data_IF_370668090848
#
_entry.id   IF_370668090848
#
_cell.length_a   1.000
_cell.length_b   1.000
_cell.length_c   1.000
_cell.angle_alpha   90.00
_cell.angle_beta   90.00
_cell.angle_gamma   90.00
#
_symmetry.space_group_name_H-M   'P 1'
#
loop_
_entity.id
_entity.type
_entity.pdbx_description
1 polymer ?
#
# COMPACT_ATOMS: atom_id res chain seq x y z
N UNK A 1 21.80 13.05 -9.22
CA UNK A 1 20.35 13.12 -8.66
C UNK A 1 19.92 14.53 -8.46
N UNK A 2 18.77 14.49 -8.96
CA UNK A 2 17.88 15.92 -8.43
C UNK A 2 17.04 15.77 -7.52
N UNK A 3 16.95 16.31 -6.07
CA UNK A 3 16.07 16.35 -4.94
C UNK A 3 14.84 17.15 -5.15
N UNK A 4 13.41 17.02 -5.26
CA UNK A 4 12.66 17.93 -5.05
C UNK A 4 11.28 17.56 -4.18
N UNK A 5 10.68 18.02 -3.66
CA UNK A 5 11.07 19.80 -3.88
C UNK A 5 12.26 19.70 -2.85
N UNK A 6 13.28 21.37 -3.40
CA UNK A 6 14.35 21.75 -2.92
C UNK A 6 13.61 21.91 -1.42
N UNK A 7 15.19 21.91 -0.19
CA UNK A 7 15.29 22.25 1.45
C UNK A 7 14.49 23.43 1.63
N UNK A 8 14.65 24.38 0.51
CA UNK A 8 13.91 25.77 0.86
C UNK A 8 12.39 26.20 0.62
N UNK A 9 11.99 25.49 -0.46
CA UNK A 9 10.48 24.74 -0.42
C UNK A 9 10.11 23.69 0.87
N UNK A 10 10.66 23.09 1.28
CA UNK A 10 10.27 22.05 2.27
C UNK A 10 10.01 22.99 3.05
N UNK A 11 10.94 23.61 3.52
CA UNK A 11 11.23 24.93 5.09
C UNK A 11 10.08 25.79 4.66
N UNK A 12 9.38 26.36 4.03
CA UNK A 12 8.26 27.35 2.93
C UNK A 12 7.41 26.82 3.36
N UNK A 13 6.98 24.77 2.91
CA UNK A 13 5.64 24.44 3.28
C UNK A 13 5.65 24.07 4.71
N UNK A 14 6.89 23.64 5.52
CA UNK A 14 6.62 23.18 6.90
C UNK A 14 6.02 24.61 7.53
N UNK A 15 6.23 26.07 7.43
CA UNK A 15 6.51 26.93 8.31
C UNK A 15 4.14 27.45 7.88
N UNK A 16 3.70 26.45 6.98
CA UNK A 16 2.35 26.82 6.79
C UNK A 16 1.60 26.14 7.70
N UNK A 17 1.96 24.97 8.18
CA UNK A 17 1.42 24.19 9.57
C UNK A 17 0.43 23.50 8.81
N UNK A 18 0.34 23.30 7.73
CA UNK A 18 -0.84 23.15 6.81
C UNK A 18 -0.82 21.17 6.90
N UNK A 19 0.44 20.67 6.85
CA UNK A 19 0.96 19.96 6.43
C UNK A 19 1.85 18.77 7.53
N UNK A 20 1.67 17.73 7.81
CA UNK A 20 2.40 16.70 8.96
C UNK A 20 3.81 15.87 8.10
N UNK A 21 3.97 15.57 7.29
CA UNK A 21 4.51 15.18 6.24
C UNK A 21 4.81 15.45 5.05
N UNK A 22 5.96 15.33 4.08
CA UNK A 22 5.92 15.73 2.91
C UNK A 22 6.79 14.90 1.97
N UNK A 23 6.52 14.57 1.02
CA UNK A 23 7.37 13.75 -0.30
C UNK A 23 8.35 14.57 -0.68
N UNK A 24 9.86 13.86 -0.41
CA UNK A 24 11.00 14.46 -1.16
C UNK A 24 11.23 13.45 -1.97
N UNK A 25 11.79 13.59 -3.10
CA UNK A 25 11.88 12.61 -4.40
C UNK A 25 12.82 12.56 -5.01
N UNK A 26 13.45 11.72 -5.93
CA UNK A 26 14.67 11.83 -6.78
C UNK A 26 13.89 10.97 -8.27
N UNK A 27 14.31 10.70 -9.24
CA UNK A 27 14.14 10.03 -10.26
C UNK A 27 15.75 9.17 -10.73
N UNK A 28 14.97 8.23 -11.08
CA UNK A 28 16.25 7.44 -11.52
C UNK A 28 15.82 6.92 -13.45
N UNK A 29 16.88 6.33 -14.64
CA UNK A 29 16.14 5.59 -15.60
C UNK A 29 15.49 4.35 -14.94
N UNK A 30 15.06 3.61 -15.41
CA UNK A 30 14.37 2.42 -15.22
C UNK A 30 15.00 0.92 -16.49
N UNK A 31 16.03 1.15 -16.92
CA UNK A 31 16.66 0.61 -18.15
C UNK A 31 17.24 -0.66 -17.69
N UNK A 32 17.58 -0.73 -16.41
CA UNK A 32 18.27 -1.66 -15.97
C UNK A 32 17.54 -2.90 -14.89
N UNK A 33 16.48 -2.53 -14.60
CA UNK A 33 15.97 -3.25 -13.40
C UNK A 33 14.16 -3.19 -13.97
N UNK A 34 13.41 -3.90 -13.72
CA UNK A 34 12.04 -4.45 -13.68
C UNK A 34 11.22 -4.33 -12.30
N UNK A 35 10.24 -4.23 -11.75
CA UNK A 35 9.37 -4.05 -11.06
C UNK A 35 9.51 -5.63 -10.03
N UNK A 36 9.56 -6.70 -10.89
CA UNK A 36 9.21 -7.71 -10.29
C UNK A 36 11.04 -8.36 -9.68
N UNK A 37 11.92 -7.89 -10.72
CA UNK A 37 13.49 -7.84 -10.19
C UNK A 37 13.08 -7.42 -8.67
N UNK A 38 13.16 -5.77 -9.03
CA UNK A 38 12.98 -4.61 -7.65
C UNK A 38 12.46 -5.71 -6.28
N UNK A 39 11.28 -6.21 -6.37
CA UNK A 39 10.39 -6.73 -5.19
C UNK A 39 11.31 -7.99 -5.09
N UNK A 40 11.91 -9.06 -5.95
CA UNK A 40 12.55 -9.60 -4.95
C UNK A 40 14.45 -9.12 -4.25
N UNK A 41 14.60 -8.17 -4.64
CA UNK A 41 15.60 -7.12 -3.70
C UNK A 41 14.99 -6.47 -2.55
N UNK A 42 13.99 -5.94 -2.35
CA UNK A 42 12.88 -6.03 -1.28
C UNK A 42 13.21 -6.74 0.24
N UNK A 43 12.59 -8.04 -1.08
CA UNK A 43 12.28 -9.55 0.07
C UNK A 43 13.20 -9.68 0.97
N UNK A 44 14.54 -9.10 0.34
CA UNK A 44 15.76 -9.70 1.53
C UNK A 44 15.75 -8.63 2.20
N UNK A 45 15.62 -7.52 2.47
CA UNK A 45 15.95 -6.34 3.25
C UNK A 45 14.64 -6.43 4.23
N UNK A 46 13.64 -6.64 4.05
CA UNK A 46 12.32 -6.49 4.40
C UNK A 46 11.20 -7.53 4.53
N UNK A 47 10.51 -8.36 5.62
CA UNK A 47 9.03 -9.46 5.60
C UNK A 47 8.59 -8.81 5.03
N UNK A 48 8.06 -7.00 4.96
CA UNK A 48 6.79 -6.98 4.30
C UNK A 48 7.00 -6.01 2.68
N UNK A 49 6.58 -6.28 1.85
CA UNK A 49 6.82 -5.89 0.81
C UNK A 49 5.11 -5.83 0.01
N UNK A 50 5.21 -4.97 -0.59
CA UNK A 50 3.99 -4.80 -1.40
C UNK A 50 4.43 -4.37 -3.30
N UNK A 51 3.93 -4.77 -4.10
CA UNK A 51 3.38 -4.70 -5.43
C UNK A 51 1.75 -3.79 -5.64
N UNK A 52 1.68 -3.10 -6.35
CA UNK A 52 0.36 -2.56 -6.92
C UNK A 52 0.76 -2.44 -8.44
N UNK A 53 0.40 -3.18 -9.05
CA UNK A 53 0.18 -3.15 -10.66
C UNK A 53 -1.26 -2.61 -11.23
N UNK A 54 -1.43 -2.08 -11.61
CA UNK A 54 -2.66 -2.34 -13.27
C UNK A 54 -2.01 -2.75 -14.82
N UNK A 55 -3.23 -3.74 -14.55
CA UNK A 55 -2.98 -4.54 -16.09
C UNK A 55 -3.96 -3.49 -17.00
N UNK A 56 -4.63 -2.68 -16.85
CA UNK A 56 -5.04 -1.17 -17.76
C UNK A 56 -4.56 -0.56 -18.76
N UNK A 57 -5.27 -1.04 -20.05
CA UNK A 57 -4.31 -0.54 -21.15
C UNK A 57 -4.44 1.31 -21.63
N UNK A 58 -4.93 1.76 -20.62
CA UNK A 58 -5.13 3.33 -20.63
C UNK A 58 -4.01 3.99 -19.82
N UNK A 59 -3.70 5.19 -20.43
CA UNK A 59 -2.22 5.45 -20.69
C UNK A 59 -2.58 6.49 -18.70
N UNK A 60 -4.07 6.48 -18.50
CA UNK A 60 -3.98 7.21 -16.93
C UNK A 60 -3.83 6.29 -15.78
N UNK A 61 -4.42 4.66 -16.37
CA UNK A 61 -4.75 3.67 -15.47
C UNK A 61 -3.79 3.08 -14.61
N UNK A 62 -3.16 2.84 -16.02
CA UNK A 62 -1.80 2.04 -16.44
C UNK A 62 -0.90 2.17 -16.29
N UNK A 63 -0.36 3.60 -15.87
CA UNK A 63 1.09 4.13 -15.74
C UNK A 63 1.80 3.94 -15.16
N UNK A 64 1.65 4.10 -13.57
CA UNK A 64 2.46 3.01 -13.00
C UNK A 64 2.76 1.80 -11.74
N UNK A 65 3.85 1.55 -11.85
CA UNK A 65 3.97 0.25 -10.93
C UNK A 65 4.14 0.90 -9.39
N UNK A 66 3.63 0.41 -8.70
CA UNK A 66 3.95 1.18 -6.73
C UNK A 66 4.61 -0.05 -6.05
N UNK A 67 5.81 -0.14 -5.67
CA UNK A 67 6.20 -0.96 -4.93
C UNK A 67 6.35 -0.34 -3.00
N UNK A 68 6.39 -0.79 -1.97
CA UNK A 68 7.34 -0.61 -0.92
C UNK A 68 7.56 -1.66 -0.01
N UNK A 69 8.01 -1.58 1.09
CA UNK A 69 8.42 -2.45 1.73
C UNK A 69 9.10 -1.77 3.10
N UNK A 70 9.42 -2.70 4.17
CA UNK A 70 9.83 -1.80 5.57
C UNK A 70 8.46 -0.91 6.12
N UNK A 71 7.83 -1.45 6.57
CA UNK A 71 6.54 -0.24 6.96
C UNK A 71 7.09 0.18 8.16
N UNK A 72 6.34 1.44 8.59
CA UNK A 72 6.85 2.16 9.48
C UNK A 72 5.65 1.79 10.80
N UNK A 73 4.58 1.13 10.79
CA UNK A 73 3.19 1.23 11.40
C UNK A 73 2.32 -0.11 10.83
N UNK A 74 2.47 -1.10 11.73
CA UNK A 74 1.13 -2.20 11.66
C UNK A 74 -0.22 -1.63 11.86
N UNK A 75 -1.21 -2.38 11.55
CA UNK A 75 -2.67 -1.76 12.38
C UNK A 75 -3.49 -3.28 12.10
N UNK A 76 -4.10 -3.68 12.42
CA UNK A 76 -4.71 -4.73 12.78
C UNK A 76 -6.07 -4.27 13.38
N UNK A 77 -6.99 -5.08 12.59
CA UNK A 77 -8.38 -5.44 14.06
C UNK A 77 -9.16 -6.88 13.67
N UNK A 78 -9.06 -7.58 14.76
CA UNK A 78 -9.95 -8.77 14.89
C UNK A 78 -10.96 -8.97 15.85
N UNK A 79 -12.71 -8.87 15.10
CA UNK A 79 -13.50 -8.72 16.25
C UNK A 79 -13.41 -7.42 17.26
N UNK A 80 -13.01 -6.15 17.15
CA UNK A 80 -12.91 -5.02 17.72
C UNK A 80 -11.52 -4.96 18.60
N UNK A 81 -11.14 -5.77 18.44
CA UNK A 81 -9.62 -5.66 19.14
C UNK A 81 -8.52 -4.81 18.05
N UNK A 82 -8.76 -3.91 18.34
CA UNK A 82 -7.45 -3.06 17.59
C UNK A 82 -6.23 -3.06 17.98
N UNK A 83 -5.24 -2.87 16.99
CA UNK A 83 -3.86 -3.08 17.12
C UNK A 83 -3.05 -2.09 16.44
N UNK A 84 -2.47 -0.82 16.98
CA UNK A 84 -1.48 -0.12 16.09
C UNK A 84 -0.32 -0.20 16.73
N UNK A 85 0.79 -0.73 15.84
CA UNK A 85 2.27 -1.12 16.48
C UNK A 85 2.20 -1.55 17.70
N UNK A 86 2.49 -1.39 18.88
CA UNK A 86 2.57 -1.97 19.76
C UNK A 86 1.65 -1.77 21.22
N UNK A 87 0.47 -1.05 20.70
CA UNK A 87 -0.71 -0.37 21.42
C UNK A 87 -1.97 -1.48 21.12
N UNK A 88 -2.71 -2.11 21.65
CA UNK A 88 -3.90 -2.57 21.98
C UNK A 88 -4.96 -2.60 22.76
N UNK A 89 -5.85 -1.95 21.93
CA UNK A 89 -7.85 -1.67 22.44
C UNK A 89 -8.37 -1.83 22.23
N UNK A 90 -9.80 -1.74 22.56
CA UNK A 90 -11.15 -2.31 21.92
C UNK A 90 -11.42 -0.70 21.09
N UNK A 91 -12.18 -0.89 19.74
CA UNK A 91 -13.12 -0.13 19.06
C UNK A 91 -14.04 -0.86 18.72
N UNK A 92 -15.54 0.01 18.73
CA UNK A 92 -16.24 -0.54 17.60
C UNK A 92 -16.73 0.22 16.48
N UNK A 93 -15.50 1.35 16.29
CA UNK A 93 -15.20 2.08 15.08
C UNK A 93 -14.06 2.16 14.63
N UNK A 94 -13.07 1.14 14.16
CA UNK A 94 -11.81 0.90 13.42
C UNK A 94 -11.79 2.37 12.76
N UNK A 95 -12.60 2.44 11.57
CA UNK A 95 -12.55 3.49 10.44
C UNK A 95 -12.07 5.00 11.16
N UNK A 96 -12.75 5.15 12.21
CA UNK A 96 -12.19 6.97 13.10
C UNK A 96 -10.75 6.24 13.19
N UNK A 97 -10.45 5.14 14.14
CA UNK A 97 -9.41 5.06 14.39
C UNK A 97 -8.25 5.66 13.48
N UNK A 98 -8.43 4.44 11.81
CA UNK A 98 -7.66 4.93 11.20
C UNK A 98 -7.64 6.58 10.32
N UNK A 99 -8.50 7.07 10.57
CA UNK A 99 -8.90 8.18 9.71
C UNK A 99 -7.87 9.23 10.94
N UNK A 100 -7.85 9.36 12.03
CA UNK A 100 -7.14 9.78 13.51
C UNK A 100 -5.63 9.46 13.06
N UNK A 101 -4.90 8.06 12.69
CA UNK A 101 -3.95 8.13 12.28
C UNK A 101 -3.27 8.39 11.22
N UNK A 102 -4.58 8.45 9.93
CA UNK A 102 -3.68 9.22 8.52
C UNK A 102 -3.63 10.84 8.18
N UNK A 103 -4.29 11.81 9.79
CA UNK A 103 -4.60 12.79 9.88
C UNK A 103 -3.21 13.46 10.48
N UNK A 104 -2.30 12.43 10.95
CA UNK A 104 -0.40 12.88 10.91
C UNK A 104 0.74 12.28 9.96
N UNK A 105 -0.61 11.84 9.11
CA UNK A 105 0.42 11.98 7.85
C UNK A 105 0.00 12.64 6.45
N UNK A 106 -0.90 13.85 6.84
CA UNK A 106 -1.63 14.69 5.70
C UNK A 106 -0.29 15.38 5.18
N UNK A 107 -0.39 15.24 3.89
CA UNK A 107 0.76 15.66 3.06
C UNK A 107 0.26 16.39 1.92
N UNK A 108 1.10 17.28 1.73
CA UNK A 108 0.93 18.26 0.20
C UNK A 108 0.77 17.06 -1.17
N UNK A 109 0.31 17.28 -2.10
CA UNK A 109 0.06 16.80 -3.53
C UNK A 109 0.76 18.06 -4.42
N UNK A 110 1.53 16.95 -5.24
CA UNK A 110 2.66 17.79 -6.23
C UNK A 110 2.40 17.09 -8.02
N UNK A 111 1.71 17.61 -8.93
CA UNK A 111 1.30 17.44 -9.61
C UNK A 111 2.37 16.60 -10.79
N UNK A 112 3.83 17.22 -10.16
CA UNK A 112 4.94 16.04 -11.12
C UNK A 112 5.14 14.60 -10.02
N UNK A 113 4.36 14.56 -8.71
CA UNK A 113 4.29 13.16 -8.35
C UNK A 113 3.27 12.50 -8.62
N UNK A 114 3.68 10.77 -8.93
CA UNK A 114 2.59 10.02 -9.14
C UNK A 114 1.04 10.16 -8.00
N UNK A 115 0.01 9.80 -8.11
CA UNK A 115 -0.86 9.97 -7.43
C UNK A 115 -1.23 9.49 -5.89
N UNK A 116 -0.35 8.48 -5.65
CA UNK A 116 0.10 7.28 -4.87
C UNK A 116 1.84 7.83 -4.19
N UNK A 117 1.77 8.13 -3.01
CA UNK A 117 3.04 8.75 -2.67
C UNK A 117 3.37 8.33 -1.04
N UNK A 118 2.65 7.41 -0.76
CA UNK A 118 2.87 6.54 0.39
C UNK A 118 1.36 6.55 1.21
N UNK A 119 1.78 6.31 2.62
CA UNK A 119 0.05 5.68 3.33
C UNK A 119 0.04 4.57 3.48
N UNK A 120 -1.33 4.09 3.57
CA UNK A 120 -1.59 2.54 4.23
C UNK A 120 -1.69 1.86 2.67
N UNK A 121 -1.49 0.54 3.12
CA UNK A 121 -1.67 -0.14 1.81
C UNK A 121 -1.55 -1.68 2.97
N UNK A 122 -3.02 -2.49 2.44
CA UNK A 122 -3.38 -3.92 3.09
C UNK A 122 -4.67 -4.17 2.31
N UNK A 123 -5.74 -5.02 3.31
CA UNK A 123 -7.00 -4.98 3.32
C UNK A 123 -8.06 -5.10 4.31
N UNK A 124 -8.94 -4.81 3.78
CA UNK A 124 -10.31 -4.69 4.90
C UNK A 124 -11.09 -6.01 4.36
N UNK A 125 -11.70 -6.83 5.53
CA UNK A 125 -12.19 -8.21 5.18
C UNK A 125 -13.61 -7.59 4.39
N UNK A 126 -14.06 -8.97 4.29
CA UNK A 126 -15.65 -8.55 3.60
C UNK A 126 -16.74 -8.27 4.90
N UNK A 127 -16.44 -9.20 6.17
CA UNK A 127 -17.01 -8.74 7.66
C UNK A 127 -16.90 -7.37 8.04
N UNK A 128 -15.68 -6.57 7.67
CA UNK A 128 -15.70 -5.02 7.75
C UNK A 128 -17.06 -4.54 7.90
N UNK A 129 -18.12 -4.96 6.95
CA UNK A 129 -19.15 -4.28 6.73
C UNK A 129 -20.28 -4.18 8.29
N UNK A 130 -20.05 -5.29 9.23
CA UNK A 130 -20.69 -4.98 10.22
C UNK A 130 -20.49 -3.97 11.12
N UNK A 131 -19.14 -3.17 11.03
CA UNK A 131 -18.81 -2.06 11.73
C UNK A 131 -19.42 -1.10 11.38
N UNK A 132 -19.83 -0.90 10.11
CA UNK A 132 -20.40 -0.09 9.28
C UNK A 132 -21.75 -0.33 9.01
N UNK A 133 -22.17 -1.14 9.69
CA UNK A 133 -23.71 -1.33 8.99
C UNK A 133 -23.89 -2.73 9.93
N UNK A 134 -24.56 -2.06 11.35
CA UNK A 134 -24.52 -3.25 12.15
C UNK A 134 -26.42 -3.76 12.72
N UNK A 135 -26.60 -3.75 11.64
CA UNK A 135 -27.56 -4.93 11.31
C UNK A 135 -27.64 -6.13 10.61
N UNK A 136 -26.19 -5.93 9.65
CA UNK A 136 -25.39 -7.01 8.99
C UNK A 136 -25.27 -7.78 10.34
N UNK A 137 -25.70 -9.49 10.47
CA UNK A 137 -25.08 -9.92 11.34
C UNK A 137 -23.81 -11.19 10.46
N UNK A 138 -22.73 -11.55 11.33
CA UNK A 138 -21.70 -12.11 11.02
C UNK A 138 -22.49 -13.60 11.30
N UNK A 139 -23.02 -14.44 10.37
CA UNK A 139 -23.79 -15.75 10.56
C UNK A 139 -22.38 -16.91 10.17
N UNK A 140 -21.32 -16.67 9.79
CA UNK A 140 -20.41 -17.05 8.92
C UNK A 140 -19.20 -17.68 9.98
N UNK A 141 -19.03 -18.86 10.49
CA UNK A 141 -17.24 -19.35 11.05
C UNK A 141 -16.93 -19.21 10.09
N UNK A 142 -15.51 -18.12 11.14
CA UNK A 142 -14.27 -18.18 10.54
C UNK A 142 -13.24 -18.81 11.10
N UNK A 143 -12.90 -19.76 10.30
CA UNK A 143 -12.06 -20.98 10.90
C UNK A 143 -10.44 -20.50 10.70
N UNK A 144 -10.08 -19.37 9.86
CA UNK A 144 -8.94 -19.22 9.62
C UNK A 144 -8.45 -17.59 10.24
N UNK A 145 -9.50 -17.26 11.03
CA UNK A 145 -9.08 -15.86 11.87
C UNK A 145 -8.99 -14.72 10.90
N UNK A 146 -9.10 -14.67 10.05
CA UNK A 146 -8.67 -13.81 9.27
C UNK A 146 -9.58 -12.10 9.95
N UNK A 147 -8.38 -11.19 9.72
CA UNK A 147 -8.66 -9.54 10.26
C UNK A 147 -9.68 -9.26 9.71
N UNK A 148 -10.32 -8.42 10.06
CA UNK A 148 -11.41 -7.23 10.04
C UNK A 148 -10.27 -6.22 9.24
N UNK A 149 -9.38 -6.01 9.51
CA UNK A 149 -8.30 -5.00 9.16
C UNK A 149 -7.30 -4.87 9.33
N UNK A 150 -6.46 -5.21 8.09
CA UNK A 150 -4.84 -5.47 7.80
C UNK A 150 -4.20 -4.63 7.09
N UNK A 151 -3.90 -3.19 7.77
CA UNK A 151 -3.26 -2.21 7.17
C UNK A 151 -1.24 -2.19 7.44
N UNK A 152 -0.89 -1.51 6.60
CA UNK A 152 0.76 -1.08 6.80
C UNK A 152 0.80 0.17 6.31
N UNK A 153 1.12 0.53 7.13
CA UNK A 153 1.82 2.37 7.05
C UNK A 153 3.23 2.30 6.14
N UNK A 154 3.40 3.14 5.10
CA UNK A 154 4.57 3.04 4.22
C UNK A 154 4.61 4.24 3.65
N UNK A 155 5.97 4.55 4.37
CA UNK A 155 6.52 6.08 4.06
C UNK A 155 7.29 6.40 3.20
N UNK A 156 8.40 4.88 2.36
CA UNK A 156 8.63 5.15 1.32
C UNK A 156 8.51 4.41 0.64
N UNK A 157 7.97 4.84 -0.53
CA UNK A 157 7.76 4.47 -2.14
C UNK A 157 8.58 4.26 -3.31
N UNK A 158 8.27 3.33 -4.09
CA UNK A 158 9.31 3.16 -5.11
C UNK A 158 8.06 3.03 -6.63
N UNK A 159 8.00 4.17 -7.32
CA UNK A 159 7.16 4.48 -8.63
C UNK A 159 7.69 3.84 -10.02
N UNK A 160 7.33 2.82 -10.31
CA UNK A 160 7.83 2.55 -12.21
C UNK A 160 6.77 3.77 -12.96
N UNK A 161 7.08 4.46 -13.42
CA UNK A 161 6.47 4.73 -14.65
C UNK A 161 7.02 4.37 -15.92
N UNK A 162 5.98 3.44 -16.32
CA UNK A 162 6.24 2.81 -17.80
C UNK A 162 5.52 3.56 -19.21
N UNK A 163 5.55 4.64 -18.41
CA UNK A 163 5.18 5.91 -20.09
C UNK A 163 6.50 6.21 -20.34
N UNK A 164 7.28 6.99 -19.00
CA UNK A 164 8.59 7.61 -19.22
C UNK A 164 9.84 7.20 -18.95
N UNK A 165 9.14 5.56 -19.04
CA UNK A 165 10.51 5.13 -18.19
C UNK A 165 11.84 5.56 -17.37
N UNK A 166 11.23 5.76 -16.11
CA UNK A 166 11.90 6.29 -15.04
C UNK A 166 11.18 5.39 -14.38
N UNK A 167 11.94 5.62 -13.03
CA UNK A 167 11.83 5.10 -11.79
C UNK A 167 11.56 6.26 -10.26
N UNK A 168 10.46 6.49 -10.16
CA UNK A 168 10.70 7.71 -8.99
C UNK A 168 10.81 7.16 -7.90
N UNK A 169 11.29 7.57 -7.10
CA UNK A 169 12.00 7.24 -5.74
C UNK A 169 11.06 8.08 -5.13
N UNK A 170 10.97 8.01 -3.22
CA UNK A 170 9.81 9.06 -2.80
C UNK A 170 9.99 8.64 -1.22
N UNK A 171 10.25 9.54 -0.46
CA UNK A 171 10.58 9.37 0.94
C UNK A 171 9.58 10.49 1.89
N UNK A 172 9.03 10.06 2.41
CA UNK A 172 7.80 10.92 3.22
C UNK A 172 8.43 11.35 4.53
N UNK A 173 9.02 12.58 4.78
CA UNK A 173 9.55 13.15 5.94
C UNK A 173 8.46 13.57 7.38
N UNK A 174 8.79 14.02 8.12
CA UNK A 174 7.98 14.79 9.03
C UNK A 174 8.40 16.15 8.85
N UNK A 175 7.44 16.84 8.85
CA UNK A 175 8.02 18.39 9.21
C UNK A 175 8.01 19.22 10.58
N UNK A 176 8.45 18.20 11.59
CA UNK A 176 8.99 19.04 12.79
C UNK A 176 9.70 19.40 12.98
N UNK A 177 11.17 18.69 12.11
CA UNK A 177 11.96 19.18 11.88
C UNK A 177 12.68 19.03 10.65
N UNK A 178 12.21 20.40 9.55
CA UNK A 178 12.40 20.20 8.11
C UNK A 178 13.87 20.21 7.52
N UNK A 179 15.01 20.90 8.26
CA UNK A 179 15.96 21.05 7.50
C UNK A 179 16.37 19.45 8.13
N UNK A 180 16.68 18.95 9.35
CA UNK A 180 17.32 17.80 9.53
C UNK A 180 16.49 16.47 8.84
N UNK A 181 15.44 16.47 9.22
CA UNK A 181 14.32 15.70 8.34
C UNK A 181 14.91 15.61 6.18
N UNK A 182 15.00 16.50 6.04
CA UNK A 182 15.33 16.62 4.70
C UNK A 182 16.58 16.06 4.28
N UNK A 183 17.88 16.44 5.12
CA UNK A 183 18.52 15.77 5.18
C UNK A 183 18.76 14.05 5.27
N UNK A 184 17.67 14.02 6.15
CA UNK A 184 17.65 11.79 6.11
C UNK A 184 16.95 11.90 5.18
N UNK A 185 15.88 12.69 4.78
CA UNK A 185 15.40 11.97 3.43
C UNK A 185 16.23 11.91 2.13
N UNK A 186 16.64 12.97 1.96
CA UNK A 186 18.04 12.84 0.82
C UNK A 186 19.55 11.31 0.83
N UNK A 187 19.72 11.19 1.97
CA UNK A 187 20.44 10.11 2.61
C UNK A 187 19.26 8.84 2.76
N UNK A 188 17.88 8.62 2.77
CA UNK A 188 17.26 7.67 2.67
C UNK A 188 17.22 7.19 0.53
N UNK A 189 17.06 8.11 0.19
CA UNK A 189 16.73 8.21 -1.21
C UNK A 189 17.87 8.02 -1.89
N UNK A 190 19.21 8.21 -1.50
CA UNK A 190 20.44 8.14 -1.99
C UNK A 190 21.08 6.39 -1.71
N UNK A 191 20.44 5.73 -0.78
CA UNK A 191 20.47 4.27 0.46
C UNK A 191 19.66 3.62 -1.15
N UNK A 192 18.42 4.45 -1.06
CA UNK A 192 17.53 3.04 -1.76
C UNK A 192 17.53 3.12 -3.04
N UNK A 193 18.34 4.30 -4.18
CA UNK A 193 19.04 4.14 -5.46
C UNK A 193 20.09 3.19 -5.60
N UNK A 194 21.05 3.02 -4.26
CA UNK A 194 21.56 2.13 -4.61
C UNK A 194 21.72 0.70 -4.32
N UNK A 195 20.02 0.42 -3.61
CA UNK A 195 19.81 -0.83 -3.14
C UNK A 195 19.17 -1.29 -4.31
N UNK A 196 18.37 -0.75 -4.66
CA UNK A 196 17.81 -0.94 -6.09
C UNK A 196 19.11 -1.56 -7.16
N UNK A 197 20.55 -0.39 -7.01
CA UNK A 197 20.92 -0.86 -8.30
C UNK A 197 21.77 -2.21 -8.06
N UNK A 198 22.14 -2.45 -6.75
CA UNK A 198 23.21 -3.15 -6.63
C UNK A 198 23.10 -4.04 -5.21
N UNK A 199 21.45 -4.53 -4.85
CA UNK A 199 21.10 -5.35 -4.13
C UNK A 199 21.00 -6.59 -4.44
N UNK A 200 20.88 -7.21 -3.78
CA UNK A 200 20.70 -9.30 -3.92
C UNK A 200 19.76 -9.30 -3.94
N UNK A 201 18.85 -10.57 -5.34
CA UNK A 201 17.89 -11.07 -5.53
C UNK A 201 17.63 -11.71 -4.85
N UNK A 202 16.20 -12.21 -3.80
CA UNK A 202 15.84 -13.23 -2.81
C UNK A 202 15.31 -14.20 -4.68
N UNK A 203 15.84 -15.50 -5.01
CA UNK A 203 15.38 -16.11 -5.35
C UNK A 203 14.55 -17.42 -4.08
N UNK A 204 13.20 -17.44 -4.90
CA UNK A 204 12.53 -18.18 -4.44
C UNK A 204 11.73 -19.49 -5.36
N UNK A 205 11.99 -20.63 -4.30
CA UNK A 205 11.60 -21.98 -5.02
C UNK A 205 10.76 -22.12 -5.66
N UNK A 206 10.00 -22.54 -6.54
CA UNK A 206 8.98 -22.72 -7.98
C UNK A 206 8.15 -23.58 -6.77
N UNK A 207 6.91 -23.02 -6.44
CA UNK A 207 5.98 -23.67 -6.03
C UNK A 207 5.37 -24.90 -6.33
N UNK A 208 4.84 -26.18 -5.91
CA UNK A 208 4.29 -26.78 -6.78
C UNK A 208 3.14 -27.74 -5.67
N UNK A 209 2.03 -28.01 -7.19
CA UNK A 209 1.04 -28.83 -6.69
C UNK A 209 1.18 -30.13 -5.88
N UNK A 210 0.96 -30.34 -4.34
CA UNK A 210 0.90 -31.57 -3.45
C UNK A 210 0.10 -32.24 -3.60
N UNK A 211 -0.88 -32.40 -4.32
CA UNK A 211 -2.42 -32.78 -3.70
C UNK A 211 -3.27 -33.19 -5.27
N UNK A 212 -4.36 -33.44 -5.12
CA UNK A 212 -5.23 -33.04 -6.10
C UNK A 212 -6.50 -31.79 -5.53
N UNK A 213 -6.72 -31.56 -6.61
CA UNK A 213 -7.34 -30.50 -6.61
C UNK A 213 -8.71 -30.58 -6.42
N UNK A 214 -9.45 -29.98 -5.39
CA UNK A 214 -10.53 -30.33 -5.28
C UNK A 214 -11.65 -29.10 -5.41
N UNK A 215 -13.00 -29.35 -6.34
CA UNK A 215 -13.59 -28.09 -6.78
C UNK A 215 -14.97 -28.57 -5.32
N UNK A 216 -15.52 -27.36 -4.77
CA UNK A 216 -16.44 -27.25 -4.20
C UNK A 216 -18.14 -27.40 -5.02
N UNK A 217 -18.15 -26.87 -6.03
CA UNK A 217 -18.99 -26.55 -7.08
C UNK A 217 -18.27 -27.47 -8.23
N UNK A 218 -19.04 -28.09 -9.04
CA UNK A 218 -19.47 -28.67 -10.87
C UNK A 218 -19.58 -27.61 -11.58
N UNK A 219 -19.04 -27.48 -12.72
CA UNK A 219 -19.45 -26.01 -13.62
C UNK A 219 -20.14 -25.79 -13.81
N UNK A 220 -22.26 -26.61 -13.53
CA UNK A 220 -23.19 -26.28 -13.78
C UNK A 220 -23.84 -25.94 -12.77
N UNK A 221 -23.47 -26.23 -11.84
CA UNK A 221 -23.61 -25.68 -10.59
C UNK A 221 -23.32 -24.15 -10.28
N UNK A 222 -22.07 -23.78 -10.57
CA UNK A 222 -21.52 -22.47 -10.51
C UNK A 222 -22.32 -21.77 -11.74
N UNK A 223 -22.58 -21.95 -12.88
CA UNK A 223 -22.91 -21.52 -13.81
C UNK A 223 -24.63 -20.92 -13.11
N UNK A 224 -25.30 -21.89 -12.90
CA UNK A 224 -26.78 -21.78 -12.18
C UNK A 224 -26.70 -20.70 -11.30
N UNK A 225 -25.53 -20.56 -9.92
CA UNK A 225 -25.36 -19.49 -8.91
C UNK A 225 -25.11 -18.08 -9.86
N UNK A 226 -24.40 -18.41 -10.40
CA UNK A 226 -24.34 -16.92 -11.58
C UNK A 226 -25.44 -16.50 -12.36
N UNK A 227 -26.13 -17.13 -12.44
CA UNK A 227 -27.56 -16.85 -13.62
C UNK A 227 -28.27 -16.26 -12.11
N UNK A 228 -28.67 -17.33 -10.79
CA UNK A 228 -29.33 -16.80 -9.99
C UNK A 228 -29.05 -15.24 -9.33
N UNK A 229 -27.37 -14.98 -9.67
CA UNK A 229 -26.89 -14.12 -8.97
C UNK A 229 -27.53 -12.59 -9.74
N UNK A 230 -27.30 -13.10 -11.40
CA UNK A 230 -27.85 -11.83 -12.00
C UNK A 230 -29.17 -11.73 -11.82
N UNK A 231 -30.20 -12.76 -11.82
CA UNK A 231 -31.20 -12.15 -11.86
C UNK A 231 -31.73 -11.60 -10.45
N UNK A 232 -30.99 -11.44 -9.51
CA UNK A 232 -31.49 -10.61 -8.24
C UNK A 232 -30.77 -9.41 -8.57
N UNK A 233 -29.48 -9.43 -9.23
CA UNK A 233 -29.59 -7.45 -9.91
C UNK A 233 -30.33 -7.37 -10.22
N UNK A 234 -31.15 -7.94 -11.78
CA UNK A 234 -32.03 -7.09 -12.41
C UNK A 234 -33.37 -6.75 -11.73
N UNK A 235 -33.65 -7.92 -10.43
CA UNK A 235 -34.48 -7.66 -9.64
C UNK A 235 -34.48 -5.96 -8.46
N UNK A 236 -33.36 -5.68 -8.60
CA UNK A 236 -32.83 -4.31 -7.84
C UNK A 236 -32.75 -4.84 -5.95
N UNK A 237 -32.52 -5.89 -5.93
CA UNK A 237 -31.85 -6.60 -4.72
C UNK A 237 -30.73 -6.31 -4.06
N UNK A 238 -29.91 -6.17 -5.02
CA UNK A 238 -28.50 -6.35 -5.01
C UNK A 238 -28.05 -5.11 -5.51
#
# INVERSE_FOLDING_TARGET
>A
MKFVPSQEEVIAIANTGKYRVLPVSCEILSDFITPIETIKILKNVSTHCYMLESVAENEKWGRYTFLGFDPKLEITCINGEMKVGNIKFRTQNPSENIRQILSEYKSPRFDYLPSFTGGLVGYFSYDYLSYSEPTVRRDTVDNEEFKDVDLMLFDKVIAFDNYSQKIILMVNMQLDEPETGYNKAVMELKNLARLIRTGEKKDEDFGYITGEISQLFDKDGYCSMVEKAKRHIHEGDI
#
